data_IF_080102645131
#
_entry.id   IF_080102645131
#
_cell.length_a   1.000
_cell.length_b   1.000
_cell.length_c   1.000
_cell.angle_alpha   90.00
_cell.angle_beta   90.00
_cell.angle_gamma   90.00
#
_symmetry.space_group_name_H-M   'P 1'
#
loop_
_entity.id
_entity.type
_entity.pdbx_description
1 polymer ?
#
# COMPACT_ATOMS: atom_id res chain seq x y z
N UNK A 1 8.51 -11.95 44.38
CA UNK A 1 7.20 -10.71 43.55
C UNK A 1 6.65 -11.61 42.84
N UNK A 2 5.44 -11.65 42.81
CA UNK A 2 4.48 -11.97 41.77
C UNK A 2 4.64 -11.63 40.73
N UNK A 3 5.64 -12.67 39.39
CA UNK A 3 5.59 -12.30 37.87
C UNK A 3 4.39 -12.44 37.28
N UNK A 4 3.39 -13.53 37.64
CA UNK A 4 2.28 -13.86 37.02
C UNK A 4 1.67 -13.01 36.55
N UNK A 5 1.40 -11.56 36.63
CA UNK A 5 0.58 -10.46 36.04
C UNK A 5 1.43 -9.68 35.15
N UNK A 6 2.84 -9.89 35.00
CA UNK A 6 3.54 -9.23 33.33
C UNK A 6 3.26 -10.38 32.61
N UNK A 7 3.30 -11.64 32.86
CA UNK A 7 3.46 -13.05 31.91
C UNK A 7 1.86 -12.78 31.26
N UNK A 8 0.68 -12.46 32.12
CA UNK A 8 -0.46 -12.44 31.79
C UNK A 8 -0.71 -11.39 30.49
N UNK A 9 0.02 -10.44 30.84
CA UNK A 9 -0.43 -9.07 30.15
C UNK A 9 0.50 -8.83 28.46
N UNK A 10 1.66 -9.83 28.48
CA UNK A 10 2.40 -10.28 27.43
C UNK A 10 1.70 -11.16 26.85
N UNK A 11 1.27 -12.54 27.62
CA UNK A 11 0.49 -13.47 26.58
C UNK A 11 -0.85 -13.03 25.72
N UNK A 12 -1.27 -11.51 26.66
CA UNK A 12 -2.95 -11.19 26.06
C UNK A 12 -1.99 -10.46 25.09
N UNK A 13 -1.31 -9.18 24.88
CA UNK A 13 -1.09 -8.72 24.23
C UNK A 13 -0.25 -9.30 22.60
N UNK A 14 0.09 -10.58 23.03
CA UNK A 14 0.57 -11.30 22.33
C UNK A 14 -0.27 -11.89 21.40
N UNK A 15 -1.84 -12.52 21.94
CA UNK A 15 -3.07 -12.72 21.58
C UNK A 15 -3.46 -11.74 20.31
N UNK A 16 -3.66 -10.55 21.02
CA UNK A 16 -4.17 -9.48 20.08
C UNK A 16 -2.98 -8.99 19.16
N UNK A 17 -1.84 -9.03 19.25
CA UNK A 17 -1.10 -8.88 17.78
C UNK A 17 -1.52 -10.08 16.70
N UNK A 18 -1.36 -11.36 17.34
CA UNK A 18 -1.96 -12.34 15.96
C UNK A 18 -3.23 -11.97 15.59
N UNK A 19 -4.61 -11.77 16.60
CA UNK A 19 -5.52 -11.14 16.01
C UNK A 19 -5.46 -10.28 14.83
N UNK A 20 -4.75 -9.06 15.03
CA UNK A 20 -4.44 -8.14 14.48
C UNK A 20 -4.05 -8.26 13.36
N UNK A 21 -2.78 -9.35 13.08
CA UNK A 21 -2.04 -9.72 11.75
C UNK A 21 -3.01 -10.33 11.33
N UNK A 22 -4.16 -11.21 11.35
CA UNK A 22 -4.80 -11.85 10.53
C UNK A 22 -6.16 -11.08 9.52
N UNK A 23 -6.60 -10.16 10.77
CA UNK A 23 -7.23 -8.84 9.90
C UNK A 23 -6.47 -7.98 9.30
N UNK A 24 -4.97 -7.69 9.23
CA UNK A 24 -3.97 -6.80 8.52
C UNK A 24 -4.01 -7.89 7.27
N UNK A 25 -3.94 -9.06 7.78
CA UNK A 25 -3.97 -10.10 6.10
C UNK A 25 -4.80 -10.11 5.59
N UNK A 26 -6.32 -9.76 6.07
CA UNK A 26 -7.42 -10.00 5.20
C UNK A 26 -7.57 -8.85 4.44
N UNK A 27 -7.51 -7.74 5.00
CA UNK A 27 -7.49 -6.61 4.53
C UNK A 27 -6.70 -6.39 3.30
N UNK A 28 -5.26 -6.42 3.23
CA UNK A 28 -4.04 -6.61 2.29
C UNK A 28 -4.62 -7.46 1.34
N UNK A 29 -5.10 -8.34 1.74
CA UNK A 29 -5.77 -9.48 0.17
C UNK A 29 -7.24 -8.78 -1.04
N UNK A 30 -7.57 -7.75 0.09
CA UNK A 30 -8.92 -7.10 -0.51
C UNK A 30 -8.17 -5.65 -1.34
N UNK A 31 -7.08 -5.37 -0.73
CA UNK A 31 -6.66 -4.40 -0.98
C UNK A 31 -5.92 -4.24 -2.52
N UNK A 32 -5.60 -5.76 -2.54
CA UNK A 32 -4.51 -6.20 -4.03
C UNK A 32 -6.25 -7.11 -4.58
N UNK A 33 -6.93 -7.23 -4.54
CA UNK A 33 -7.99 -7.66 -5.12
C UNK A 33 -8.85 -6.68 -6.13
N UNK A 34 -8.66 -5.13 -5.07
CA UNK A 34 -9.30 -4.23 -5.66
C UNK A 34 -8.67 -3.12 -6.51
N UNK A 35 -7.04 -3.08 -6.18
CA UNK A 35 -6.13 -2.15 -6.42
C UNK A 35 -6.01 -2.15 -8.04
N UNK A 36 -5.79 -3.15 -9.11
CA UNK A 36 -5.75 -3.86 -10.36
C UNK A 36 -6.82 -3.03 -10.85
N UNK A 37 -8.32 -3.43 -10.44
CA UNK A 37 -9.34 -3.22 -10.93
C UNK A 37 -9.70 -1.64 -11.27
N UNK A 38 -9.75 -0.77 -9.85
CA UNK A 38 -9.60 0.85 -9.99
C UNK A 38 -8.10 0.94 -10.66
N UNK A 39 -7.30 0.05 -11.16
CA UNK A 39 -6.29 1.41 -11.52
C UNK A 39 -6.66 1.63 -13.27
N UNK A 40 -7.20 0.07 -13.49
CA UNK A 40 -7.98 -0.09 -14.91
C UNK A 40 -9.03 0.79 -15.25
N UNK A 41 -9.98 0.76 -14.23
CA UNK A 41 -10.95 1.67 -14.54
C UNK A 41 -10.32 3.18 -14.73
N UNK A 42 -9.62 3.23 -13.93
CA UNK A 42 -8.81 5.14 -14.16
C UNK A 42 -8.57 5.08 -15.34
N UNK A 43 -7.42 4.72 -15.69
CA UNK A 43 -6.92 4.76 -16.70
C UNK A 43 -7.89 4.36 -18.22
N UNK A 44 -8.93 3.72 -18.01
CA UNK A 44 -10.11 3.55 -19.30
C UNK A 44 -10.97 5.13 -19.27
N UNK A 45 -10.66 5.75 -17.99
CA UNK A 45 -11.57 6.68 -17.94
C UNK A 45 -10.41 7.80 -18.72
N UNK A 46 -9.33 8.16 -18.11
CA UNK A 46 -8.83 9.05 -18.26
C UNK A 46 -8.43 8.82 -20.23
N UNK A 47 -8.11 7.91 -20.60
CA UNK A 47 -8.01 7.51 -22.25
C UNK A 47 -9.09 8.55 -22.53
N UNK A 48 -10.69 7.76 -22.35
CA UNK A 48 -12.07 8.35 -22.81
C UNK A 48 -11.72 9.79 -22.53
N UNK A 49 -11.90 10.44 -21.62
CA UNK A 49 -11.64 12.11 -21.49
C UNK A 49 -10.25 12.48 -22.27
N UNK A 50 -9.09 12.11 -22.77
CA UNK A 50 -8.44 12.82 -23.28
C UNK A 50 -8.41 12.75 -24.63
N UNK A 51 -9.01 11.50 -25.13
CA UNK A 51 -9.87 11.46 -26.40
C UNK A 51 -10.79 12.46 -27.02
N UNK A 52 -11.95 12.68 -26.41
CA UNK A 52 -13.11 13.19 -26.29
C UNK A 52 -12.27 14.64 -25.88
N UNK A 53 -11.62 15.33 -24.98
CA UNK A 53 -10.93 17.06 -25.27
C UNK A 53 -10.25 17.17 -26.27
N UNK A 54 -9.77 16.02 -26.90
CA UNK A 54 -8.74 16.12 -28.34
C UNK A 54 -8.93 15.55 -29.44
N UNK A 55 -10.10 16.04 -30.13
CA UNK A 55 -10.73 15.52 -31.48
C UNK A 55 -9.74 15.45 -32.72
N UNK A 56 -9.21 17.15 -32.69
CA UNK A 56 -8.23 17.10 -33.66
C UNK A 56 -6.96 16.23 -33.41
N UNK A 57 -6.69 15.78 -32.98
CA UNK A 57 -4.88 14.66 -32.47
C UNK A 57 -5.85 13.52 -33.32
N UNK A 58 -6.84 12.59 -32.33
CA UNK A 58 -8.01 11.80 -33.14
C UNK A 58 -7.66 11.61 -34.78
N UNK A 59 -8.55 12.55 -34.95
CA UNK A 59 -8.77 12.61 -36.71
C UNK A 59 -7.03 12.68 -37.50
N UNK A 60 -5.95 12.96 -37.11
CA UNK A 60 -4.71 12.81 -37.44
C UNK A 60 -4.31 11.92 -37.26
N UNK A 61 -4.48 10.80 -36.33
CA UNK A 61 -4.02 9.70 -36.24
C UNK A 61 -4.47 8.46 -37.54
N UNK A 62 -5.89 9.31 -38.29
CA UNK A 62 -6.39 8.32 -39.23
C UNK A 62 -6.78 6.95 -38.66
N UNK A 63 -7.54 6.32 -39.44
CA UNK A 63 -8.22 4.83 -39.56
C UNK A 63 -7.30 4.21 -39.03
N UNK A 64 -5.81 3.81 -39.40
CA UNK A 64 -4.60 2.57 -39.19
C UNK A 64 -4.21 3.33 -37.44
N UNK A 65 -4.08 4.80 -37.59
CA UNK A 65 -3.16 4.87 -36.06
C UNK A 65 -3.73 4.81 -35.07
N UNK A 66 -5.80 4.96 -35.40
CA UNK A 66 -6.65 4.93 -34.18
C UNK A 66 -6.93 3.47 -34.12
N UNK A 67 -6.55 2.37 -34.72
CA UNK A 67 -6.62 0.77 -34.76
C UNK A 67 -5.32 0.82 -34.08
N UNK A 68 -4.11 0.74 -34.24
CA UNK A 68 -2.49 0.77 -33.48
C UNK A 68 -2.72 1.11 -32.22
N UNK A 69 -3.24 2.45 -31.83
CA UNK A 69 -3.01 3.00 -30.71
C UNK A 69 -4.47 2.14 -29.62
N UNK A 70 -5.23 1.52 -29.89
CA UNK A 70 -6.27 0.90 -29.43
C UNK A 70 -5.77 -0.39 -29.10
N UNK A 71 -4.79 -1.52 -29.89
CA UNK A 71 -4.59 -2.66 -29.57
C UNK A 71 -3.21 -2.39 -28.62
N UNK A 72 -2.22 -1.12 -28.53
CA UNK A 72 -0.96 -1.18 -27.79
C UNK A 72 -1.94 -0.68 -25.87
N UNK A 73 -3.42 0.27 -26.25
CA UNK A 73 -3.60 0.18 -25.14
C UNK A 73 -4.23 -0.81 -24.74
N UNK A 74 -5.09 -1.71 -25.25
CA UNK A 74 -5.55 -2.98 -24.82
C UNK A 74 -4.89 -3.73 -23.96
N UNK A 75 -3.32 -4.16 -25.06
CA UNK A 75 -2.09 -4.82 -24.63
C UNK A 75 -1.48 -4.26 -22.97
N UNK A 76 -1.92 -2.99 -23.08
CA UNK A 76 -1.28 -2.05 -21.83
C UNK A 76 -2.64 -2.83 -20.58
N UNK A 77 -3.41 -2.71 -20.89
CA UNK A 77 -4.67 -3.00 -19.60
C UNK A 77 -4.35 -4.35 -19.19
N UNK A 78 -4.29 -5.44 -19.86
CA UNK A 78 -3.47 -6.93 -19.75
C UNK A 78 -2.63 -6.89 -19.16
N UNK A 79 -1.52 -6.24 -19.24
CA UNK A 79 -0.22 -6.12 -18.20
C UNK A 79 -0.50 -5.24 -16.89
N UNK A 80 -1.14 -3.97 -17.32
CA UNK A 80 -1.59 -3.21 -15.79
C UNK A 80 -1.87 -4.59 -14.31
N UNK A 81 -2.78 -5.45 -14.93
CA UNK A 81 -3.16 -5.93 -14.01
C UNK A 81 -2.05 -6.84 -12.95
N UNK A 82 -1.23 -7.52 -14.23
CA UNK A 82 0.02 -8.89 -13.44
C UNK A 82 1.32 -7.84 -12.89
N UNK A 83 1.23 -6.22 -13.44
CA UNK A 83 2.24 -5.31 -13.21
C UNK A 83 1.74 -4.65 -11.14
N UNK A 84 0.34 -4.59 -11.16
CA UNK A 84 -0.01 -4.00 -10.00
C UNK A 84 -0.06 -5.25 -9.10
N UNK A 85 -0.82 -6.09 -9.31
CA UNK A 85 -0.34 -7.45 -8.58
C UNK A 85 0.60 -8.26 -8.57
N UNK A 86 1.82 -8.18 -8.91
CA UNK A 86 3.41 -8.36 -9.16
C UNK A 86 4.20 -7.65 -7.75
N UNK A 87 3.74 -5.70 -8.22
CA UNK A 87 4.25 -4.86 -7.00
C UNK A 87 3.64 -5.27 -5.40
N UNK A 88 2.51 -5.29 -5.86
CA UNK A 88 1.75 -5.22 -4.43
C UNK A 88 2.06 -6.75 -3.68
N UNK A 89 2.59 -7.62 -4.23
CA UNK A 89 3.26 -8.91 -3.51
C UNK A 89 3.75 -8.67 -2.54
N UNK A 90 4.99 -7.94 -2.78
CA UNK A 90 6.30 -7.46 -2.06
C UNK A 90 5.78 -7.24 -0.72
N UNK A 91 6.83 -8.05 0.26
CA UNK A 91 6.21 -7.64 1.92
C UNK A 91 6.74 -6.57 2.46
N UNK A 92 7.60 -5.77 1.81
CA UNK A 92 7.86 -4.29 1.64
C UNK A 92 6.62 -3.13 1.78
N UNK A 93 5.41 -3.73 1.38
CA UNK A 93 4.11 -2.71 1.40
C UNK A 93 3.40 -3.54 2.30
N UNK A 94 3.73 -4.52 2.81
CA UNK A 94 2.68 -5.28 3.86
C UNK A 94 3.84 -5.42 5.19
N UNK A 95 3.70 -4.57 6.10
CA UNK A 95 5.13 -4.98 7.22
C UNK A 95 4.70 -5.85 7.92
N UNK A 96 3.15 -6.06 8.34
CA UNK A 96 3.05 -7.51 9.36
C UNK A 96 3.37 -8.51 8.77
N UNK A 97 3.56 -8.40 7.48
CA UNK A 97 4.00 -9.90 6.67
C UNK A 97 5.54 -10.16 7.15
N UNK A 98 6.55 -9.18 7.71
CA UNK A 98 8.13 -8.94 7.84
C UNK A 98 8.41 -9.63 8.92
N UNK A 99 9.17 -10.40 9.82
CA UNK A 99 9.63 -10.83 10.69
C UNK A 99 10.35 -9.93 11.43
N UNK A 100 10.65 -8.65 10.83
CA UNK A 100 11.51 -7.99 10.96
C UNK A 100 11.47 -6.66 11.37
N UNK A 101 10.15 -6.08 11.80
CA UNK A 101 9.28 -5.02 12.35
C UNK A 101 10.63 -4.24 13.38
N UNK A 102 11.10 -4.47 13.20
CA UNK A 102 11.95 -3.62 14.86
C UNK A 102 13.58 -3.02 14.23
N UNK A 103 14.00 -3.58 13.01
CA UNK A 103 15.56 -3.11 12.70
C UNK A 103 15.55 -2.32 11.65
N UNK A 104 15.04 -2.08 10.52
CA UNK A 104 15.34 -1.09 9.56
C UNK A 104 14.25 -0.25 8.59
N UNK A 105 13.16 0.52 9.26
CA UNK A 105 13.16 1.46 8.69
C UNK A 105 12.58 2.57 9.80
N UNK A 106 13.03 3.32 10.18
CA UNK A 106 12.24 4.95 10.64
C UNK A 106 11.26 5.55 9.52
N UNK A 107 10.47 4.47 9.29
CA UNK A 107 9.39 4.95 8.19
C UNK A 107 8.70 6.10 9.52
N UNK A 108 8.26 7.33 8.90
CA UNK A 108 7.60 8.24 9.99
C UNK A 108 6.07 6.95 10.09
N UNK A 109 5.63 6.70 11.37
CA UNK A 109 4.60 5.99 11.37
C UNK A 109 3.44 6.48 11.92
N UNK A 110 3.42 8.54 11.44
CA UNK A 110 2.21 9.46 11.61
C UNK A 110 0.92 8.62 10.79
N UNK A 111 0.88 7.39 10.56
CA UNK A 111 -0.40 6.89 10.03
C UNK A 111 -1.33 7.46 8.64
N UNK A 112 -0.04 7.73 7.93
CA UNK A 112 -0.84 8.42 6.73
C UNK A 112 0.31 7.95 5.66
N UNK A 113 1.45 7.43 5.96
CA UNK A 113 2.70 6.96 5.11
C UNK A 113 2.58 6.03 4.13
N UNK A 114 2.03 5.04 4.64
CA UNK A 114 2.30 3.49 3.81
C UNK A 114 0.99 3.81 3.06
N UNK A 115 -0.27 4.63 3.14
CA UNK A 115 -1.25 4.63 1.61
C UNK A 115 -1.40 5.60 1.45
N UNK A 116 -1.25 7.40 2.26
CA UNK A 116 -1.21 8.57 1.38
C UNK A 116 -0.01 9.08 0.95
N UNK A 117 1.41 8.80 1.65
CA UNK A 117 2.22 9.13 1.09
C UNK A 117 3.49 8.13 0.48
N UNK A 118 3.17 7.30 -0.43
CA UNK A 118 3.64 7.16 -1.91
C UNK A 118 4.30 6.10 -2.25
N UNK A 119 3.69 4.64 -0.70
CA UNK A 119 3.78 3.32 -1.37
C UNK A 119 3.39 2.35 -2.71
N UNK A 120 2.32 2.58 -2.20
CA UNK A 120 1.38 1.67 -2.79
C UNK A 120 0.68 2.61 -3.86
N UNK A 121 0.22 3.96 -3.64
CA UNK A 121 0.19 5.29 -4.61
C UNK A 121 0.84 4.82 -5.69
N UNK A 122 2.14 4.94 -5.12
CA UNK A 122 3.59 5.47 -6.26
C UNK A 122 3.52 4.23 -6.84
N UNK A 123 3.48 2.52 -6.43
CA UNK A 123 3.49 1.46 -7.37
C UNK A 123 2.81 1.82 -8.31
N UNK A 124 1.09 1.42 -8.23
CA UNK A 124 0.24 1.59 -9.39
C UNK A 124 0.12 2.97 -9.98
N UNK A 125 0.89 4.17 -10.06
CA UNK A 125 1.50 5.21 -10.64
C UNK A 125 2.54 5.35 -11.57
N UNK A 126 3.50 4.17 -10.99
CA UNK A 126 4.42 3.93 -12.00
C UNK A 126 3.86 2.57 -12.92
N UNK A 127 3.01 1.92 -12.28
CA UNK A 127 2.42 0.89 -13.52
C UNK A 127 1.74 1.42 -14.78
N UNK A 128 1.46 2.44 -14.25
CA UNK A 128 0.55 3.71 -15.19
C UNK A 128 1.06 4.60 -16.82
N UNK A 129 2.81 4.28 -15.94
CA UNK A 129 3.66 5.54 -17.06
C UNK A 129 3.94 4.86 -18.34
N UNK A 130 3.58 3.45 -18.56
CA UNK A 130 3.21 3.18 -20.14
C UNK A 130 2.10 3.54 -20.50
N UNK A 131 1.10 3.92 -20.15
CA UNK A 131 -0.19 4.28 -20.90
C UNK A 131 0.18 5.86 -21.67
N UNK A 132 0.92 6.41 -20.30
CA UNK A 132 1.05 8.10 -21.07
C UNK A 132 1.96 8.06 -21.75
N UNK A 133 3.09 7.07 -21.98
CA UNK A 133 3.84 7.27 -23.22
C UNK A 133 3.30 6.78 -24.10
N UNK A 134 2.52 6.04 -24.40
CA UNK A 134 1.42 5.30 -25.71
C UNK A 134 0.77 6.71 -26.04
N UNK A 135 -0.35 7.42 -24.94
CA UNK A 135 -0.71 8.68 -25.27
C UNK A 135 0.22 9.40 -26.07
N UNK A 136 0.81 9.86 -25.30
CA UNK A 136 2.05 10.97 -25.93
C UNK A 136 2.92 10.53 -27.08
N UNK A 137 3.09 9.70 -27.52
CA UNK A 137 2.78 9.07 -28.98
C UNK A 137 1.99 9.35 -30.04
N UNK A 138 0.75 9.19 -29.53
CA UNK A 138 -0.15 9.43 -30.12
C UNK A 138 -0.53 10.72 -30.18
N UNK A 139 -0.04 11.73 -29.21
CA UNK A 139 0.00 12.99 -29.69
C UNK A 139 -1.17 13.66 -29.08
N UNK A 140 -2.01 13.06 -27.88
CA UNK A 140 -3.46 12.82 -26.92
C UNK A 140 -2.53 13.53 -25.75
N UNK A 141 -1.28 13.62 -25.34
CA UNK A 141 -0.47 14.19 -24.14
C UNK A 141 0.47 14.66 -24.23
N UNK A 142 0.93 15.57 -24.06
CA UNK A 142 2.21 16.58 -23.88
C UNK A 142 2.96 16.38 -22.70
N UNK A 143 2.49 15.71 -21.93
CA UNK A 143 3.00 14.68 -20.61
C UNK A 143 3.44 13.50 -20.84
N UNK A 144 5.13 13.55 -20.79
CA UNK A 144 5.25 12.34 -21.38
C UNK A 144 6.29 12.36 -19.91
N UNK A 145 5.91 12.77 -18.85
CA UNK A 145 6.62 13.13 -17.89
C UNK A 145 6.01 12.83 -16.71
N UNK A 146 6.79 12.10 -15.68
CA UNK A 146 6.94 12.16 -13.93
C UNK A 146 5.33 12.45 -13.32
N UNK A 147 5.14 14.26 -13.43
CA UNK A 147 4.12 14.83 -12.83
C UNK A 147 2.64 13.99 -13.10
N UNK A 148 2.33 13.22 -14.01
CA UNK A 148 0.92 12.73 -13.89
C UNK A 148 0.89 11.54 -12.97
N UNK A 149 2.19 11.05 -12.50
CA UNK A 149 2.09 10.01 -11.70
C UNK A 149 2.19 10.16 -10.52
N UNK A 150 2.24 11.94 -9.85
CA UNK A 150 2.03 12.18 -9.08
C UNK A 150 0.57 12.40 -8.51
N UNK A 151 -0.25 12.79 -9.56
CA UNK A 151 -1.76 12.79 -9.66
C UNK A 151 -2.58 11.44 -9.34
N UNK A 152 -2.36 10.06 -9.51
CA UNK A 152 -2.88 9.28 -8.94
C UNK A 152 -3.34 9.12 -7.66
N UNK A 153 -4.73 9.58 -7.41
CA UNK A 153 -5.14 9.51 -6.48
C UNK A 153 -6.29 8.05 -5.72
N UNK A 154 -5.52 7.21 -4.85
CA UNK A 154 -6.59 5.60 -4.60
C UNK A 154 -8.57 6.31 -4.52
N UNK A 155 -9.35 5.55 -5.40
CA UNK A 155 -10.21 5.74 -5.11
C UNK A 155 -10.36 5.78 -3.77
N UNK A 156 -11.76 6.57 -3.31
CA UNK A 156 -11.98 6.72 -2.03
C UNK A 156 -12.10 5.15 -1.10
N UNK A 157 -12.90 3.98 -1.92
CA UNK A 157 -12.96 2.67 -1.49
C UNK A 157 -11.44 1.66 -0.97
N UNK A 158 -10.38 2.16 -1.98
CA UNK A 158 -9.01 1.54 -1.88
C UNK A 158 -8.27 2.81 -0.76
N UNK A 159 -8.78 4.07 -0.60
CA UNK A 159 -8.15 5.07 0.77
C UNK A 159 -8.78 4.70 1.97
N UNK A 160 -10.29 4.11 2.19
CA UNK A 160 -10.77 3.81 2.85
C UNK A 160 -10.21 2.27 3.69
N UNK A 161 -9.79 1.27 2.47
CA UNK A 161 -9.16 -0.02 3.16
C UNK A 161 -7.82 0.10 3.75
N UNK A 162 -7.15 1.36 3.09
CA UNK A 162 -6.09 1.56 3.67
C UNK A 162 -5.80 2.52 5.26
N UNK A 163 -6.74 3.04 5.71
CA UNK A 163 -7.31 3.78 6.66
C UNK A 163 -7.22 2.90 7.65
N UNK A 164 -8.16 1.84 7.36
CA UNK A 164 -8.34 0.25 8.30
C UNK A 164 -6.92 0.04 8.67
N UNK A 165 -6.10 -0.82 7.31
CA UNK A 165 -4.92 -1.51 7.29
C UNK A 165 -3.93 -0.31 8.10
N UNK A 166 -4.03 1.04 8.29
CA UNK A 166 -2.76 2.13 9.14
C UNK A 166 -3.78 1.93 10.90
N UNK A 167 -4.67 2.02 10.84
CA UNK A 167 -5.26 1.62 11.83
C UNK A 167 -4.93 0.88 12.94
N UNK A 168 -4.83 -0.76 12.30
CA UNK A 168 -4.46 -2.14 12.88
C UNK A 168 -3.56 -1.77 13.08
N UNK A 169 -2.07 -1.77 11.94
CA UNK A 169 -0.92 -1.16 12.14
C UNK A 169 -0.67 -0.36 13.27
N UNK A 170 -1.13 0.72 13.76
CA UNK A 170 -0.67 1.54 14.54
C UNK A 170 -0.93 0.96 16.22
N UNK A 171 -2.40 0.23 16.01
CA UNK A 171 -2.41 -0.49 17.24
C UNK A 171 -1.86 -2.06 17.63
N UNK A 172 -1.31 -2.54 16.77
CA UNK A 172 -0.15 -3.70 16.91
C UNK A 172 1.16 -2.83 17.68
N UNK A 173 1.37 -1.93 16.97
CA UNK A 173 2.55 -1.38 17.24
C UNK A 173 2.89 -0.99 18.81
N UNK A 174 1.48 -0.49 19.05
CA UNK A 174 1.56 -0.16 20.46
C UNK A 174 1.35 -1.04 21.21
N UNK A 175 0.39 -2.14 20.82
CA UNK A 175 1.26 -3.63 21.82
C UNK A 175 2.12 -4.48 22.04
N UNK A 176 3.16 -4.06 20.72
CA UNK A 176 4.56 -4.33 20.97
C UNK A 176 5.18 -3.66 21.72
N UNK A 177 5.17 -2.17 22.28
CA UNK A 177 5.63 -1.25 23.17
C UNK A 177 4.29 -1.73 24.11
N UNK A 178 3.86 -1.93 24.81
CA UNK A 178 3.34 -2.98 25.91
C UNK A 178 3.97 -3.86 26.62
N UNK A 179 4.34 -4.91 25.50
CA UNK A 179 5.19 -6.10 25.72
C UNK A 179 6.19 -5.56 25.90
N UNK A 180 7.14 -4.78 25.47
CA UNK A 180 8.38 -4.54 25.80
C UNK A 180 8.43 -3.71 27.39
N UNK A 181 7.24 -3.00 27.73
CA UNK A 181 7.27 -1.91 28.95
C UNK A 181 7.12 -3.48 29.88
N UNK A 182 6.36 -4.26 29.82
CA UNK A 182 6.07 -5.36 30.33
C UNK A 182 7.61 -6.21 30.77
N UNK A 183 7.98 -6.69 29.95
CA UNK A 183 9.23 -7.52 30.02
C UNK A 183 10.26 -6.53 30.56
N UNK A 184 10.54 -5.30 30.54
CA UNK A 184 11.51 -4.43 31.24
C UNK A 184 10.65 -4.66 32.80
N UNK A 185 9.65 -4.32 33.09
CA UNK A 185 9.35 -4.65 34.40
C UNK A 185 8.86 -5.49 35.37
N UNK A 186 8.99 -6.58 34.58
CA UNK A 186 9.22 -7.83 35.40
C UNK A 186 10.55 -8.14 35.33
N UNK A 187 11.61 -7.65 34.65
CA UNK A 187 12.63 -8.17 34.52
C UNK A 187 13.65 -7.19 35.83
N UNK A 188 12.99 -5.95 35.77
CA UNK A 188 12.96 -5.13 37.09
C UNK A 188 12.43 -6.20 38.59
N UNK A 189 11.28 -6.63 38.70
CA UNK A 189 10.72 -6.96 39.51
C UNK A 189 11.58 -8.33 39.66
N UNK A 190 12.31 -9.22 38.81
CA UNK A 190 12.92 -10.37 39.08
C UNK A 190 14.37 -9.73 39.72
N UNK A 191 14.88 -8.61 39.43
CA UNK A 191 15.63 -8.03 40.13
C UNK A 191 15.87 -7.30 41.52
N UNK A 192 14.93 -6.81 41.56
CA UNK A 192 14.86 -6.42 43.13
C UNK A 192 14.45 -7.73 43.66
N UNK A 193 14.34 -8.22 43.20
CA UNK A 193 13.37 -9.80 44.07
C UNK A 193 15.04 -10.64 44.89
N UNK A 194 16.03 -10.64 44.02
CA UNK A 194 17.30 -11.38 43.95
C UNK A 194 18.27 -10.23 44.50
N UNK A 195 18.18 -8.93 44.85
CA UNK A 195 19.19 -8.21 44.63
C UNK A 195 18.83 -7.17 46.13
N UNK A 196 17.27 -6.76 46.43
CA UNK A 196 16.67 -6.30 47.34
C UNK A 196 16.64 -7.55 48.86
N UNK A 197 17.65 -7.90 49.74
CA UNK A 197 17.47 -7.76 50.94
C UNK A 197 17.83 -6.98 51.54
N UNK A 198 17.40 -6.46 52.84
CA UNK A 198 17.60 -6.16 54.24
C UNK A 198 18.39 -5.08 54.31
#
# INVERSE_FOLDING_TARGET
MDTSQFDNRIQTAETNIASRQEQMETISQEFMRQAPISAVEFCKKHVKDLVDSNPDAVVKLGANGVQDLKAELKKFYEDLTENITSQLKQDVYWPHRSSDVGARNTWDWSGGALIQNGGTSTAIGRAMLPMLQILSKAGLSNSATKDTVEYYKLPPELTEIGKQYATLLRETTMLRVEIKQAQSERTRAIAESLWGED
#
